data_IF_123934774038
#
_entry.id   IF_123934774038
#
_cell.length_a   1.000
_cell.length_b   1.000
_cell.length_c   1.000
_cell.angle_alpha   90.00
_cell.angle_beta   90.00
_cell.angle_gamma   90.00
#
_symmetry.space_group_name_H-M   'P 1'
#
loop_
_entity.id
_entity.type
_entity.pdbx_description
1 polymer ?
#
# COMPACT_ATOMS: atom_id res chain seq x y z
N UNK A 1 -20.14 29.06 1.98
CA UNK A 1 -20.00 28.12 1.54
C UNK A 1 -18.98 27.83 0.90
N UNK A 2 -18.10 27.27 1.53
CA UNK A 2 -16.46 27.41 1.41
C UNK A 2 -16.54 26.37 0.18
N UNK A 3 -15.79 26.93 -0.78
CA UNK A 3 -15.39 25.86 -1.76
C UNK A 3 -14.88 24.48 -0.83
N UNK A 4 -15.53 23.41 -1.02
CA UNK A 4 -14.64 22.18 -0.66
C UNK A 4 -13.48 22.07 -1.20
N UNK A 5 -12.11 22.45 -0.90
CA UNK A 5 -10.94 22.53 -2.31
C UNK A 5 -10.87 20.46 -2.62
N UNK A 6 -10.88 20.57 -3.79
CA UNK A 6 -10.98 18.85 -4.74
C UNK A 6 -9.86 18.36 -3.92
N UNK A 7 -9.59 17.86 -3.22
CA UNK A 7 -8.33 16.93 -2.66
C UNK A 7 -7.96 15.57 -3.03
N UNK A 8 -6.86 15.54 -3.81
CA UNK A 8 -6.48 14.13 -4.59
C UNK A 8 -5.81 13.16 -3.95
N UNK A 9 -6.30 12.12 -3.40
CA UNK A 9 -5.33 10.71 -3.17
C UNK A 9 -4.97 10.23 -4.11
N UNK A 10 -3.46 10.05 -4.21
CA UNK A 10 -2.86 9.41 -5.04
C UNK A 10 -2.69 7.73 -4.63
N UNK A 11 -3.33 6.65 -4.91
CA UNK A 11 -2.82 5.23 -4.31
C UNK A 11 -1.86 4.77 -5.15
N UNK A 12 -0.88 4.50 -4.73
CA UNK A 12 0.54 3.35 -5.36
C UNK A 12 0.10 1.76 -5.16
N UNK A 13 0.21 1.09 -6.25
CA UNK A 13 -0.45 -0.10 -6.39
C UNK A 13 0.95 -0.88 -7.00
N UNK A 14 1.08 -2.15 -7.14
CA UNK A 14 2.07 -3.01 -7.92
C UNK A 14 2.32 -2.71 -9.02
N UNK A 15 0.74 -2.96 -9.94
CA UNK A 15 0.88 -2.57 -11.25
C UNK A 15 -0.15 -2.99 -12.14
N UNK A 16 -0.28 -2.12 -13.19
CA UNK A 16 -1.83 -2.63 -13.75
C UNK A 16 -2.60 -4.04 -13.66
N UNK A 17 -3.72 -3.92 -13.82
CA UNK A 17 -4.67 -5.47 -13.99
C UNK A 17 -4.57 -5.57 -15.03
N UNK A 18 -4.97 -6.78 -15.75
CA UNK A 18 -5.21 -7.27 -17.31
C UNK A 18 -6.88 -6.90 -17.03
N UNK A 19 -7.09 -6.62 -16.43
CA UNK A 19 -8.69 -6.53 -16.12
C UNK A 19 -9.57 -5.55 -15.37
N UNK A 20 -10.47 -4.62 -15.30
CA UNK A 20 -11.13 -3.77 -14.98
C UNK A 20 -10.54 -3.44 -13.87
N UNK A 21 -10.07 -4.18 -12.89
CA UNK A 21 -9.82 -4.06 -11.44
C UNK A 21 -10.75 -3.21 -10.49
N UNK A 22 -12.10 -3.31 -10.80
CA UNK A 22 -13.05 -2.53 -9.67
C UNK A 22 -12.80 -3.28 -8.47
N UNK A 23 -12.96 -4.54 -8.11
CA UNK A 23 -12.80 -4.33 -6.91
C UNK A 23 -11.51 -4.09 -5.73
N UNK A 24 -10.39 -4.06 -6.67
CA UNK A 24 -9.51 -3.29 -5.89
C UNK A 24 -10.00 -1.73 -5.36
N UNK A 25 -10.14 -1.44 -6.88
CA UNK A 25 -10.52 -0.09 -7.35
C UNK A 25 -11.64 1.01 -6.14
N UNK A 26 -12.97 0.02 -6.09
CA UNK A 26 -13.98 0.52 -5.46
C UNK A 26 -13.27 0.44 -3.54
N UNK A 27 -12.23 -0.59 -2.84
CA UNK A 27 -11.46 -0.49 -1.62
C UNK A 27 -10.47 0.88 -1.60
N UNK A 28 -9.84 1.14 -2.61
CA UNK A 28 -9.12 2.62 -2.45
C UNK A 28 -10.30 3.92 -2.34
N UNK A 29 -10.78 3.66 -3.27
CA UNK A 29 -12.19 5.21 -3.08
C UNK A 29 -12.80 4.67 -1.44
N UNK A 30 -13.07 3.78 -1.31
CA UNK A 30 -13.48 3.89 0.10
C UNK A 30 -12.52 4.26 0.78
N UNK A 31 -11.24 3.93 0.96
CA UNK A 31 -9.69 4.41 1.90
C UNK A 31 -9.77 6.13 1.37
N UNK A 32 -10.06 6.35 0.17
CA UNK A 32 -10.16 8.10 0.13
C UNK A 32 -11.46 8.91 0.92
N UNK A 33 -12.45 8.19 0.87
CA UNK A 33 -13.64 8.55 1.64
C UNK A 33 -13.56 8.78 2.86
N UNK A 34 -12.63 7.69 3.62
CA UNK A 34 -12.57 7.57 5.07
C UNK A 34 -11.25 8.74 5.31
N UNK A 35 -10.62 8.80 4.74
CA UNK A 35 -9.61 9.78 4.89
C UNK A 35 -9.79 11.08 4.31
N UNK A 36 -11.26 11.35 3.91
CA UNK A 36 -11.48 12.63 3.29
C UNK A 36 -11.26 13.16 2.51
N UNK A 37 -10.70 12.73 1.44
CA UNK A 37 -10.48 13.05 -0.09
C UNK A 37 -11.80 12.86 -0.68
N UNK A 38 -12.18 14.17 -1.64
CA UNK A 38 -12.99 13.63 -3.07
C UNK A 38 -12.29 13.55 -4.55
N UNK A 39 -11.13 13.17 -4.78
CA UNK A 39 -10.80 12.38 -5.84
C UNK A 39 -10.12 11.69 -4.96
N UNK A 40 -9.55 10.30 -6.03
CA UNK A 40 -8.58 9.25 -6.18
C UNK A 40 -7.68 9.30 -7.17
N UNK A 41 -6.73 9.30 -7.41
CA UNK A 41 -6.05 8.86 -8.30
C UNK A 41 -5.01 7.68 -7.99
N UNK A 42 -4.75 6.78 -9.70
CA UNK A 42 -3.68 5.35 -8.86
C UNK A 42 -2.37 5.25 -9.70
N UNK A 43 -1.56 4.98 -9.54
CA UNK A 43 -0.38 5.13 -9.89
C UNK A 43 0.33 3.75 -9.41
N UNK A 44 1.49 3.20 -10.31
CA UNK A 44 2.29 1.57 -9.97
C UNK A 44 3.53 2.10 -10.17
N UNK A 45 3.78 1.18 -9.15
CA UNK A 45 5.95 0.91 -9.19
C UNK A 45 5.93 0.42 -10.53
N UNK A 46 5.28 -0.69 -11.13
CA UNK A 46 5.78 -1.19 -12.50
C UNK A 46 4.46 -1.03 -13.41
N UNK A 47 5.01 -0.18 -14.45
CA UNK A 47 4.03 -0.38 -15.78
C UNK A 47 3.00 -1.20 -16.32
N UNK A 48 3.92 -2.45 -16.53
CA UNK A 48 3.49 -3.17 -17.59
C UNK A 48 1.94 -4.37 -16.56
N UNK A 49 1.26 -4.20 -17.57
CA UNK A 49 0.29 -4.87 -16.93
C UNK A 49 0.19 -6.31 -16.98
N UNK A 50 -0.28 -6.77 -15.67
CA UNK A 50 -0.06 -8.84 -15.35
C UNK A 50 -1.16 -9.15 -14.43
N UNK A 51 -1.36 -10.45 -14.70
CA UNK A 51 -2.44 -10.93 -13.92
C UNK A 51 -2.04 -11.24 -12.67
N UNK A 52 -0.60 -11.33 -11.93
CA UNK A 52 -0.53 -11.34 -10.49
C UNK A 52 0.67 -10.44 -10.77
N UNK A 53 1.24 -9.78 -9.23
CA UNK A 53 2.59 -9.30 -8.91
C UNK A 53 3.83 -10.33 -8.85
N UNK A 54 3.52 -11.33 -8.88
CA UNK A 54 4.48 -12.53 -9.16
C UNK A 54 5.29 -12.21 -10.58
N UNK A 55 4.39 -12.13 -11.98
CA UNK A 55 5.10 -12.10 -12.89
C UNK A 55 6.08 -11.05 -12.75
N UNK A 56 5.87 -9.78 -11.75
CA UNK A 56 7.45 -8.63 -12.52
C UNK A 56 8.20 -9.23 -12.28
N UNK A 57 8.61 -10.68 -11.33
CA UNK A 57 9.80 -11.34 -11.18
C UNK A 57 10.42 -11.90 -12.89
N UNK A 58 9.41 -11.35 -13.71
CA UNK A 58 9.69 -12.26 -15.37
C UNK A 58 9.56 -10.57 -16.20
N UNK A 59 8.30 -9.66 -16.11
CA UNK A 59 8.78 -8.42 -16.91
C UNK A 59 9.47 -7.46 -15.99
N UNK A 60 10.11 -7.83 -14.82
CA UNK A 60 10.91 -6.36 -14.32
C UNK A 60 12.22 -6.91 -14.26
N UNK A 61 12.72 -7.75 -15.26
CA UNK A 61 14.08 -8.37 -14.91
C UNK A 61 14.88 -6.82 -15.48
N UNK A 62 14.06 -6.02 -16.62
CA UNK A 62 14.63 -4.59 -17.54
C UNK A 62 13.86 -3.91 -17.03
N UNK A 63 14.74 -2.52 -17.18
CA UNK A 63 14.38 -0.84 -16.67
C UNK A 63 13.07 -0.46 -16.77
N UNK A 64 12.57 -0.89 -18.22
CA UNK A 64 11.50 -0.21 -19.28
C UNK A 64 10.41 0.04 -18.44
N UNK A 65 9.76 -0.92 -17.70
CA UNK A 65 8.26 -1.33 -16.87
C UNK A 65 8.66 -0.11 -15.59
N UNK A 66 9.87 0.24 -14.79
CA UNK A 66 9.93 0.42 -13.79
C UNK A 66 10.09 2.39 -14.25
N UNK A 67 11.04 2.36 -15.32
CA UNK A 67 10.89 4.08 -15.60
C UNK A 67 10.41 4.59 -15.99
N UNK A 68 9.32 3.62 -16.99
CA UNK A 68 7.79 4.48 -17.51
C UNK A 68 6.90 4.45 -16.16
N UNK A 69 6.97 3.59 -15.01
CA UNK A 69 6.34 3.94 -13.60
C UNK A 69 6.63 5.47 -12.97
N UNK A 70 8.40 5.24 -12.74
CA UNK A 70 8.68 6.05 -12.70
C UNK A 70 8.48 7.75 -12.88
N UNK A 71 8.29 7.94 -14.41
CA UNK A 71 7.87 8.74 -15.17
C UNK A 71 5.91 9.44 -14.45
N UNK A 72 5.34 7.94 -14.80
CA UNK A 72 3.81 8.49 -14.37
C UNK A 72 3.91 8.98 -12.69
N UNK A 73 4.64 8.10 -11.92
CA UNK A 73 4.61 8.27 -10.30
C UNK A 73 5.15 9.90 -10.36
N UNK A 74 6.09 10.56 -10.79
CA UNK A 74 6.41 11.55 -10.74
C UNK A 74 5.31 12.98 -11.36
N UNK A 75 4.62 12.64 -11.98
CA UNK A 75 3.43 13.62 -12.48
C UNK A 75 1.86 13.50 -11.34
N UNK A 76 2.27 12.22 -11.12
CA UNK A 76 0.72 12.00 -9.93
C UNK A 76 1.56 12.58 -8.56
N UNK A 77 2.66 12.05 -8.08
CA UNK A 77 2.71 12.89 -6.58
C UNK A 77 3.07 14.10 -6.74
N UNK A 78 3.60 14.80 -7.76
CA UNK A 78 3.45 16.25 -7.71
C UNK A 78 1.69 17.11 -7.56
N UNK A 79 0.85 16.15 -8.20
CA UNK A 79 -0.37 16.62 -8.09
C UNK A 79 -1.18 16.44 -6.70
N UNK A 80 -0.43 15.50 -5.80
CA UNK A 80 -0.90 14.92 -4.53
C UNK A 80 -1.10 15.67 -3.51
N UNK A 81 -2.41 15.67 -2.65
CA UNK A 81 -2.50 15.81 -1.57
C UNK A 81 -1.98 15.04 -0.39
N UNK A 82 -2.33 14.01 -0.77
CA UNK A 82 -1.70 12.65 0.24
C UNK A 82 -1.73 11.57 -0.94
N UNK A 83 -0.51 10.71 -0.23
CA UNK A 83 -0.01 9.25 -1.00
C UNK A 83 -0.73 8.43 -0.12
N UNK A 84 -1.42 7.10 -0.76
CA UNK A 84 -1.72 5.87 -0.33
C UNK A 84 -0.96 4.71 -0.18
N UNK A 85 0.25 4.01 0.25
CA UNK A 85 0.83 3.53 -0.22
C UNK A 85 0.15 1.45 -0.49
N UNK A 86 -0.08 1.04 -1.25
CA UNK A 86 -0.93 -0.10 -1.40
C UNK A 86 -0.10 -0.98 -2.35
N UNK A 87 1.14 -0.77 -2.49
CA UNK A 87 1.76 -1.69 -3.68
C UNK A 87 1.63 -3.49 -3.01
N UNK A 88 1.29 -3.83 -1.91
CA UNK A 88 2.36 -4.97 -0.89
C UNK A 88 3.55 -5.01 -0.47
N UNK A 89 3.96 -5.86 0.17
CA UNK A 89 5.28 -6.05 1.00
C UNK A 89 6.28 -7.32 0.09
N UNK A 90 5.67 -8.03 -1.19
CA UNK A 90 6.39 -8.81 -1.24
C UNK A 90 7.11 -8.75 -2.36
N UNK A 91 8.25 -8.39 -2.48
CA UNK A 91 9.28 -7.98 -3.50
C UNK A 91 9.26 -9.39 -4.01
N UNK A 92 9.18 -9.24 -5.80
CA UNK A 92 9.78 -9.88 -6.84
C UNK A 92 10.86 -10.97 -6.36
N UNK A 93 11.06 -11.69 -7.04
CA UNK A 93 12.50 -12.72 -6.94
C UNK A 93 13.22 -12.02 -8.51
N UNK A 94 14.62 -12.74 -8.29
CA UNK A 94 15.40 -12.65 -9.37
C UNK A 94 15.64 -10.93 -9.39
N UNK A 95 16.43 -10.45 -10.15
CA UNK A 95 17.37 -8.81 -10.73
C UNK A 95 15.82 -8.10 -10.56
N UNK A 96 14.04 -8.40 -10.80
CA UNK A 96 13.33 -7.54 -10.55
C UNK A 96 13.22 -7.37 -9.08
N UNK A 97 13.83 -7.91 -8.16
CA UNK A 97 13.95 -7.54 -6.71
C UNK A 97 14.65 -6.54 -6.21
N UNK A 98 15.63 -6.34 -7.00
CA UNK A 98 16.64 -5.04 -7.42
C UNK A 98 15.96 -3.49 -7.87
N UNK A 99 15.27 -3.60 -8.74
CA UNK A 99 14.79 -2.61 -9.26
C UNK A 99 13.69 -2.51 -8.82
N UNK A 100 12.78 -3.40 -7.97
CA UNK A 100 11.60 -2.63 -6.82
C UNK A 100 11.86 -2.34 -5.52
N UNK A 101 13.12 -2.71 -5.28
CA UNK A 101 13.44 -2.25 -3.87
C UNK A 101 14.18 -0.60 -3.62
N UNK A 102 15.02 -0.29 -5.58
CA UNK A 102 15.23 1.07 -5.69
C UNK A 102 14.25 1.79 -6.04
N UNK A 103 12.79 1.67 -6.87
CA UNK A 103 11.95 2.16 -7.03
C UNK A 103 10.95 2.35 -5.75
N UNK A 104 10.51 1.57 -4.89
CA UNK A 104 10.13 1.53 -3.32
C UNK A 104 11.16 2.97 -2.97
N UNK A 105 12.70 2.62 -2.55
CA UNK A 105 13.27 4.06 -2.41
C UNK A 105 13.08 5.26 -2.47
N UNK A 106 12.73 5.26 -4.06
CA UNK A 106 12.59 6.38 -4.79
C UNK A 106 11.86 6.99 -4.93
N UNK A 107 10.42 6.10 -4.55
CA UNK A 107 8.82 6.23 -4.27
C UNK A 107 9.20 7.33 -3.00
N UNK A 108 9.72 6.69 -1.86
CA UNK A 108 9.34 7.32 -0.08
C UNK A 108 10.20 8.14 -0.47
N UNK A 109 11.63 8.66 -1.07
CA UNK A 109 12.55 10.23 -1.19
C UNK A 109 11.58 10.84 -1.50
N UNK A 110 10.70 10.66 -2.61
CA UNK A 110 9.93 11.85 -3.56
C UNK A 110 9.25 11.86 -2.68
N UNK A 111 8.25 11.05 -1.77
CA UNK A 111 7.20 11.49 -0.99
C UNK A 111 7.64 12.41 0.08
N UNK A 112 8.61 12.15 0.92
CA UNK A 112 9.21 13.16 1.64
C UNK A 112 9.83 14.47 1.55
N UNK A 113 10.47 14.70 -0.03
CA UNK A 113 10.76 15.48 -0.79
C UNK A 113 9.35 16.55 -0.88
N UNK A 114 8.14 16.10 -1.72
CA UNK A 114 7.34 16.85 -1.94
C UNK A 114 6.18 16.75 -0.54
N UNK A 115 6.82 16.55 0.65
CA UNK A 115 5.95 16.97 1.90
C UNK A 115 4.82 16.33 2.43
N UNK A 116 4.53 15.26 1.11
CA UNK A 116 3.10 14.48 1.39
C UNK A 116 2.86 13.70 2.22
N UNK A 117 1.84 14.12 2.67
CA UNK A 117 0.76 13.09 4.04
C UNK A 117 0.82 11.55 3.31
N UNK A 118 1.50 10.68 3.58
CA UNK A 118 2.32 9.12 3.27
C UNK A 118 1.27 8.63 4.15
N UNK A 119 0.67 7.42 4.00
CA UNK A 119 -0.78 6.64 4.60
C UNK A 119 -0.56 5.18 3.83
N UNK A 120 -0.95 4.14 5.06
CA UNK A 120 -0.71 2.72 4.93
C UNK A 120 -1.95 1.99 5.22
N UNK A 121 -2.52 0.74 4.78
CA UNK A 121 -3.10 -0.18 5.85
C UNK A 121 -2.39 -1.06 6.58
N UNK A 122 -2.30 -0.43 8.32
CA UNK A 122 -1.76 -1.44 9.01
C UNK A 122 -0.26 -1.39 9.45
N UNK A 123 0.86 -1.65 9.42
CA UNK A 123 1.66 -1.87 9.57
C UNK A 123 2.90 -1.81 8.10
N UNK A 124 2.42 -1.52 7.61
CA UNK A 124 2.91 -1.35 5.92
C UNK A 124 2.26 -1.16 4.59
N UNK A 125 2.52 -0.89 3.65
CA UNK A 125 1.96 -1.10 2.41
C UNK A 125 0.98 -2.14 1.65
N UNK A 126 -0.01 -2.87 2.21
CA UNK A 126 -0.80 -3.75 1.70
C UNK A 126 -1.44 -3.52 0.52
N UNK A 127 -1.27 -4.60 -0.64
CA UNK A 127 -1.96 -4.35 -1.46
C UNK A 127 -3.64 -4.41 -1.03
N UNK A 128 -4.31 -3.78 -1.73
CA UNK A 128 -6.06 -3.66 -1.65
C UNK A 128 -6.95 -5.23 -1.62
N UNK A 129 -6.17 -5.62 -2.44
CA UNK A 129 -6.95 -7.29 -2.27
C UNK A 129 -6.94 -7.57 -0.93
N UNK A 130 -6.29 -7.75 0.02
CA UNK A 130 -5.61 -8.04 1.28
C UNK A 130 -6.18 -7.63 2.07
N UNK A 131 -6.65 -6.12 2.20
CA UNK A 131 -7.62 -5.01 3.55
C UNK A 131 -8.25 -6.00 4.06
N UNK A 132 -9.35 -6.02 3.25
CA UNK A 132 -10.74 -7.32 4.04
C UNK A 132 -9.86 -8.52 5.00
N UNK A 133 -8.95 -9.13 4.21
CA UNK A 133 -8.23 -10.49 5.40
C UNK A 133 -7.70 -10.05 6.23
N UNK A 134 -7.11 -8.80 6.40
CA UNK A 134 -6.26 -8.31 7.25
C UNK A 134 -6.75 -7.76 8.30
N UNK A 135 -8.18 -6.58 8.32
CA UNK A 135 -9.03 -6.07 9.08
C UNK A 135 -9.99 -7.34 9.61
N UNK A 136 -10.45 -7.97 8.86
CA UNK A 136 -11.08 -9.51 9.77
C UNK A 136 -10.27 -10.21 10.34
N UNK A 137 -8.82 -9.95 10.89
CA UNK A 137 -8.12 -10.76 12.06
C UNK A 137 -7.73 -9.75 12.93
N UNK A 138 -7.46 -8.30 12.52
CA UNK A 138 -7.10 -7.53 13.38
C UNK A 138 -8.33 -6.48 13.98
N UNK A 139 -8.86 -6.93 13.83
CA UNK A 139 -10.34 -6.06 14.38
C UNK A 139 -11.78 -7.28 13.96
N UNK A 140 -11.63 -8.23 14.58
CA UNK A 140 -12.65 -8.95 14.44
C UNK A 140 -14.42 -9.03 14.32
N UNK A 141 -14.30 -7.91 15.75
CA UNK A 141 -15.86 -7.02 15.72
C UNK A 141 -16.18 -6.36 15.18
N UNK A 142 -15.57 -5.83 14.11
CA UNK A 142 -16.07 -4.41 13.47
C UNK A 142 -16.12 -4.33 12.16
N UNK A 143 -16.93 -3.66 11.24
CA UNK A 143 -17.32 -4.04 9.91
C UNK A 143 -16.19 -3.80 9.37
N UNK A 144 -15.98 -3.88 7.94
CA UNK A 144 -14.86 -3.52 6.71
C UNK A 144 -14.98 -2.46 7.34
N UNK A 145 -15.26 -1.43 6.60
CA UNK A 145 -15.20 -0.08 6.36
C UNK A 145 -14.72 0.68 7.85
N UNK A 146 -15.03 0.28 8.89
CA UNK A 146 -14.92 1.05 10.34
C UNK A 146 -13.54 0.64 10.80
N UNK A 147 -13.57 -1.12 10.45
CA UNK A 147 -12.05 -2.14 10.48
C UNK A 147 -10.76 -1.08 9.66
N UNK A 148 -11.15 -0.85 8.33
CA UNK A 148 -10.21 0.06 7.53
C UNK A 148 -9.86 1.22 7.81
N UNK A 149 -10.92 2.14 8.38
CA UNK A 149 -11.00 3.25 8.74
C UNK A 149 -9.87 3.43 10.36
N UNK A 150 -10.06 2.52 11.20
CA UNK A 150 -9.09 2.50 12.10
C UNK A 150 -7.58 2.06 11.67
N UNK A 151 -7.84 1.34 10.77
CA UNK A 151 -6.22 0.47 9.78
C UNK A 151 -5.68 2.01 8.93
N UNK A 152 -6.28 2.71 8.64
CA UNK A 152 -5.47 4.15 7.94
C UNK A 152 -4.38 4.50 8.61
N UNK A 153 -3.10 4.30 9.11
CA UNK A 153 -2.12 4.58 9.72
C UNK A 153 -1.46 5.51 8.38
N UNK A 154 -1.32 6.75 9.31
CA UNK A 154 -0.01 7.98 8.66
C UNK A 154 1.00 7.17 8.74
N UNK A 155 2.09 7.27 7.82
CA UNK A 155 2.96 6.91 7.95
C UNK A 155 4.25 8.00 8.17
N UNK A 156 5.54 8.00 8.97
CA UNK A 156 5.96 9.31 9.49
C UNK A 156 7.50 8.67 8.35
N UNK A 157 8.07 9.34 6.84
CA UNK A 157 8.76 8.77 6.48
C UNK A 157 10.25 9.36 6.72
N UNK A 158 10.21 10.51 7.67
CA UNK A 158 11.50 11.47 8.21
C UNK A 158 12.34 10.23 9.37
N UNK A 159 11.70 8.72 9.73
CA UNK A 159 12.31 7.69 10.61
C UNK A 159 12.88 6.58 9.18
N UNK A 160 13.80 5.74 8.98
CA UNK A 160 14.40 5.10 8.33
C UNK A 160 13.45 3.84 8.23
N UNK A 161 12.37 3.97 7.28
CA UNK A 161 11.59 2.93 7.16
C UNK A 161 11.72 1.78 6.68
N UNK A 162 12.74 1.23 5.92
CA UNK A 162 13.41 0.14 5.44
C UNK A 162 13.68 -1.57 6.04
N UNK A 163 13.77 -1.24 7.82
CA UNK A 163 13.53 -2.38 8.27
C UNK A 163 12.19 -2.86 8.86
N UNK A 164 11.67 -1.67 8.89
CA UNK A 164 10.14 -2.50 9.06
C UNK A 164 9.22 -3.36 8.21
N UNK A 165 9.15 -3.17 6.82
CA UNK A 165 8.72 -3.82 6.06
C UNK A 165 9.01 -4.94 4.85
N UNK A 166 10.31 -5.38 4.85
CA UNK A 166 11.23 -5.98 4.42
C UNK A 166 11.45 -7.60 5.27
N UNK A 167 11.16 -7.34 6.75
CA UNK A 167 11.55 -8.22 7.57
C UNK A 167 10.09 -9.18 7.19
N UNK A 168 9.96 -10.40 7.35
CA UNK A 168 8.36 -11.08 7.16
C UNK A 168 8.54 -11.46 9.23
N UNK A 169 7.44 -10.79 9.24
CA UNK A 169 6.62 -10.38 11.03
C UNK A 169 5.88 -11.67 11.01
N UNK A 170 6.74 -12.39 11.52
CA UNK A 170 5.83 -13.93 12.15
C UNK A 170 4.54 -13.45 12.80
N UNK A 171 3.42 -13.58 12.66
CA UNK A 171 2.60 -13.23 13.87
C UNK A 171 2.73 -13.49 14.46
N UNK A 172 2.66 -12.13 15.86
CA UNK A 172 2.47 -12.47 17.12
C UNK A 172 2.12 -13.98 17.80
N UNK A 173 2.28 -15.03 18.39
CA UNK A 173 2.25 -16.18 19.14
C UNK A 173 0.80 -15.90 19.56
N UNK A 174 -0.30 -16.15 19.55
CA UNK A 174 -1.95 -16.28 20.04
C UNK A 174 -1.08 -16.45 21.75
N UNK A 175 -1.57 -15.45 22.46
CA UNK A 175 -1.10 -15.60 24.14
C UNK A 175 -1.78 -16.96 24.82
N UNK A 176 -0.73 -17.53 25.06
CA UNK A 176 -1.00 -19.23 25.67
C UNK A 176 -1.95 -18.66 26.84
N UNK A 177 -3.73 -19.37 26.64
CA UNK A 177 -4.06 -19.56 27.59
C UNK A 177 -3.62 -21.22 28.24
N UNK A 178 -2.86 -20.45 29.35
CA UNK A 178 -2.75 -21.62 30.27
C UNK A 178 -3.99 -22.09 30.81
N UNK A 179 -4.58 -23.02 31.39
CA UNK A 179 -5.43 -23.65 31.63
C UNK A 179 -5.02 -23.65 33.25
N UNK A 180 -5.90 -23.29 34.18
CA UNK A 180 -6.05 -23.53 35.45
C UNK A 180 -6.12 -24.94 36.03
N UNK A 181 -4.96 -25.78 36.31
CA UNK A 181 -5.07 -26.99 37.08
C UNK A 181 -5.79 -27.01 38.26
N UNK A 182 -6.86 -27.91 38.20
CA UNK A 182 -7.59 -27.76 39.59
C UNK A 182 -6.75 -29.09 40.15
N UNK A 183 -6.63 -28.15 41.24
CA UNK A 183 -6.17 -29.29 42.24
C UNK A 183 -7.19 -30.87 42.65
N UNK A 184 -6.23 -31.62 43.08
CA UNK A 184 -7.23 -32.85 43.62
C UNK A 184 -6.00 -33.37 45.13
#
# INVERSE_FOLDING_TARGET
>A
MTATDSRTLVAVLSNPPLTDGHRTLRRVDLAAELLGFTHRRVANLFALPSHATGAIADLGQENTGWDQARADLTDHLAAADAVLLAYGCTAPAGEARHHFRRQVDWLLDHSVAATVPTWCVGDGPRHPSRWQRWTSRTHPDLAFPDALRQSLTRLDLTVPWIELTLTPRTPAAPPSTATPEKDH
#
